data_IF_475747859234
#
_entry.id   IF_475747859234
#
_cell.length_a   1.000
_cell.length_b   1.000
_cell.length_c   1.000
_cell.angle_alpha   90.00
_cell.angle_beta   90.00
_cell.angle_gamma   90.00
#
_symmetry.space_group_name_H-M   'P 1'
#
loop_
_entity.id
_entity.type
_entity.pdbx_description
1 polymer ?
#
# COMPACT_ATOMS: atom_id res chain seq x y z
N UNK A 1 15.23 -53.40 6.16
CA UNK A 1 16.08 -52.38 6.69
C UNK A 1 16.40 -52.16 8.10
N UNK A 2 17.48 -52.15 8.04
CA UNK A 2 18.43 -51.45 10.10
C UNK A 2 18.34 -50.60 10.19
N UNK A 3 17.69 -50.11 11.13
CA UNK A 3 17.91 -48.50 11.91
C UNK A 3 18.78 -48.33 12.94
N UNK A 4 20.57 -48.34 13.12
CA UNK A 4 21.03 -48.06 13.95
C UNK A 4 21.37 -46.11 14.23
N UNK A 5 20.91 -46.64 15.65
CA UNK A 5 20.93 -44.70 16.35
C UNK A 5 22.60 -45.54 17.35
N UNK A 6 23.60 -44.35 16.68
CA UNK A 6 24.43 -44.15 17.55
C UNK A 6 24.71 -42.95 17.94
N UNK A 7 25.40 -42.54 19.33
CA UNK A 7 25.50 -42.15 20.52
C UNK A 7 26.86 -41.66 20.13
N UNK A 8 27.65 -40.92 19.61
CA UNK A 8 28.98 -40.72 19.85
C UNK A 8 29.38 -39.33 20.34
N UNK A 9 29.98 -39.35 21.51
CA UNK A 9 30.31 -37.93 22.61
C UNK A 9 32.11 -37.37 22.20
N UNK A 10 32.40 -36.31 21.68
CA UNK A 10 33.52 -35.37 21.24
C UNK A 10 32.81 -34.13 22.24
N UNK A 11 33.60 -33.17 22.03
CA UNK A 11 33.70 -31.96 23.44
C UNK A 11 33.00 -31.00 22.72
N UNK A 12 32.24 -31.58 21.76
CA UNK A 12 31.35 -30.32 20.95
C UNK A 12 29.66 -30.58 21.00
N UNK A 13 29.37 -31.21 21.99
CA UNK A 13 27.71 -31.89 22.39
C UNK A 13 27.42 -33.39 21.41
N UNK A 14 26.62 -33.87 21.94
CA UNK A 14 26.10 -34.85 21.31
C UNK A 14 25.50 -34.76 20.02
N UNK A 15 26.39 -35.45 19.52
CA UNK A 15 25.42 -35.61 17.67
C UNK A 15 24.83 -36.48 17.60
N UNK A 16 23.36 -37.29 16.97
CA UNK A 16 22.70 -37.74 16.87
C UNK A 16 23.22 -38.36 15.22
N UNK A 17 23.23 -39.54 15.03
CA UNK A 17 23.57 -39.71 13.60
C UNK A 17 22.67 -41.03 13.39
N UNK A 18 21.70 -41.13 12.57
CA UNK A 18 20.97 -42.03 11.54
C UNK A 18 21.59 -42.95 10.82
N UNK A 19 21.97 -43.96 10.41
CA UNK A 19 22.01 -44.72 9.74
C UNK A 19 20.78 -45.80 9.31
N UNK A 20 20.31 -45.46 7.96
CA UNK A 20 19.08 -46.27 7.10
C UNK A 20 19.89 -47.29 6.14
N UNK A 21 19.63 -47.93 6.29
CA UNK A 21 20.22 -49.41 5.21
C UNK A 21 18.68 -50.13 5.10
N UNK A 22 18.41 -49.86 3.67
CA UNK A 22 17.79 -50.77 2.90
C UNK A 22 18.30 -51.45 1.65
N UNK A 23 17.61 -52.67 1.71
CA UNK A 23 18.64 -53.70 1.06
C UNK A 23 19.41 -54.62 1.61
N UNK A 24 19.64 -55.01 2.43
CA UNK A 24 20.37 -55.36 3.31
C UNK A 24 19.60 -58.05 3.43
N UNK A 25 18.48 -57.42 2.01
CA UNK A 25 17.77 -58.76 2.65
C UNK A 25 19.05 -59.60 1.27
N UNK A 26 19.46 -59.48 0.72
CA UNK A 26 21.35 -60.60 -0.09
C UNK A 26 22.40 -60.24 0.82
N UNK A 27 22.31 -60.23 1.85
CA UNK A 27 23.72 -60.04 2.63
C UNK A 27 23.60 -61.25 3.03
N UNK A 28 22.55 -62.46 3.09
CA UNK A 28 22.76 -63.60 3.60
C UNK A 28 22.48 -64.36 2.71
N UNK A 29 23.26 -65.01 1.89
CA UNK A 29 22.51 -65.88 0.76
C UNK A 29 22.92 -67.55 1.56
N UNK A 30 21.28 -67.77 1.43
CA UNK A 30 21.77 -69.64 1.97
C UNK A 30 22.23 -70.24 0.97
N UNK A 31 23.84 -69.92 1.07
CA UNK A 31 25.04 -70.64 0.49
C UNK A 31 26.01 -70.46 0.65
N UNK A 32 26.90 -71.05 1.22
CA UNK A 32 28.44 -70.95 1.81
C UNK A 32 29.27 -71.32 0.26
N UNK A 33 29.47 -70.10 -0.03
CA UNK A 33 30.78 -69.95 -1.31
C UNK A 33 31.65 -69.23 -0.53
N UNK A 34 33.36 -70.14 -1.21
CA UNK A 34 34.63 -69.32 -0.86
C UNK A 34 34.99 -68.22 -1.53
N UNK A 35 33.90 -67.11 -1.57
CA UNK A 35 34.70 -65.73 -1.75
C UNK A 35 35.19 -65.16 -0.16
N UNK A 36 35.67 -64.29 -0.96
CA UNK A 36 36.83 -63.79 0.61
C UNK A 36 36.02 -62.55 1.01
N UNK A 37 36.00 -63.23 2.44
CA UNK A 37 35.55 -62.72 3.68
C UNK A 37 35.25 -60.81 4.24
N UNK A 38 35.78 -60.08 3.43
CA UNK A 38 35.89 -59.03 3.16
C UNK A 38 34.51 -57.87 2.70
N UNK A 39 33.61 -58.59 2.62
CA UNK A 39 32.55 -57.74 1.68
C UNK A 39 31.09 -58.53 2.50
N UNK A 40 31.00 -59.59 3.34
CA UNK A 40 29.78 -59.96 4.08
C UNK A 40 30.24 -60.46 4.92
N UNK A 41 28.87 -60.24 5.88
CA UNK A 41 28.60 -60.56 7.59
C UNK A 41 28.83 -62.25 7.77
N UNK A 42 30.19 -62.91 7.93
CA UNK A 42 30.39 -64.24 8.18
C UNK A 42 29.54 -64.71 9.49
N UNK A 43 28.36 -65.15 9.78
CA UNK A 43 28.69 -65.85 10.83
C UNK A 43 28.80 -66.38 11.94
N UNK A 44 30.51 -66.25 11.86
CA UNK A 44 31.66 -66.83 12.61
C UNK A 44 31.91 -65.94 14.00
N UNK A 45 32.49 -64.80 13.33
CA UNK A 45 32.50 -63.20 14.23
C UNK A 45 32.88 -62.59 13.00
N UNK A 46 31.88 -61.15 12.64
CA UNK A 46 32.02 -60.33 12.23
C UNK A 46 32.67 -59.38 12.79
N UNK A 47 34.05 -58.56 12.62
CA UNK A 47 34.61 -57.20 12.99
C UNK A 47 33.76 -56.58 12.61
N UNK A 48 33.05 -56.23 13.25
CA UNK A 48 31.61 -55.35 12.94
C UNK A 48 32.43 -53.69 13.07
N UNK A 49 34.12 -53.84 14.24
CA UNK A 49 34.79 -52.25 14.21
C UNK A 49 35.23 -52.12 12.64
N UNK A 50 35.72 -53.12 11.76
CA UNK A 50 36.55 -53.31 10.65
C UNK A 50 35.52 -52.49 9.63
N UNK A 51 34.29 -53.22 9.48
CA UNK A 51 32.97 -53.22 9.00
C UNK A 51 32.67 -51.49 8.81
N UNK A 52 32.58 -51.13 10.35
CA UNK A 52 31.70 -49.87 10.52
C UNK A 52 33.01 -48.75 10.39
N UNK A 53 34.20 -49.12 10.44
CA UNK A 53 35.10 -48.19 10.04
C UNK A 53 35.86 -48.09 8.69
N UNK A 54 35.54 -49.08 7.57
CA UNK A 54 35.74 -48.79 6.66
C UNK A 54 33.81 -48.32 5.88
N UNK A 55 33.26 -48.63 6.45
CA UNK A 55 31.80 -47.84 5.87
C UNK A 55 31.92 -46.35 5.92
N UNK A 56 32.33 -45.48 7.16
CA UNK A 56 32.78 -44.56 7.86
C UNK A 56 33.90 -43.74 7.14
N UNK A 57 34.94 -44.29 6.59
CA UNK A 57 36.06 -43.73 5.74
C UNK A 57 35.75 -43.77 4.32
N UNK A 58 35.32 -44.99 3.72
CA UNK A 58 35.19 -45.25 2.64
C UNK A 58 33.41 -44.84 1.36
N UNK A 59 32.31 -44.90 2.45
CA UNK A 59 31.30 -44.26 1.83
C UNK A 59 30.86 -43.76 2.64
N UNK A 60 31.54 -43.01 3.66
CA UNK A 60 31.54 -41.74 4.64
C UNK A 60 31.31 -40.58 3.66
N UNK A 61 30.49 -40.28 2.95
CA UNK A 61 30.43 -38.84 1.88
C UNK A 61 30.27 -37.65 2.92
N UNK A 62 31.36 -36.95 3.62
CA UNK A 62 30.89 -36.28 4.41
C UNK A 62 29.83 -34.94 3.57
N UNK A 63 28.79 -34.94 4.62
CA UNK A 63 27.75 -33.71 3.83
C UNK A 63 28.54 -32.82 4.03
N UNK A 64 29.47 -32.37 2.84
CA UNK A 64 30.05 -30.85 2.80
C UNK A 64 28.20 -30.02 3.26
N UNK A 65 28.55 -29.44 4.34
CA UNK A 65 27.79 -28.61 4.52
C UNK A 65 27.31 -27.52 3.31
N UNK A 66 25.87 -27.36 2.79
CA UNK A 66 26.03 -26.78 2.09
C UNK A 66 26.51 -25.56 1.50
N UNK A 67 27.41 -24.81 0.33
CA UNK A 67 28.11 -23.94 0.60
C UNK A 67 27.06 -22.60 1.35
N UNK A 68 27.79 -22.11 1.93
CA UNK A 68 27.40 -21.11 2.63
C UNK A 68 26.67 -19.98 1.83
N UNK A 69 25.26 -19.69 1.61
CA UNK A 69 24.54 -18.89 0.79
C UNK A 69 25.81 -17.53 0.53
N UNK A 70 26.42 -17.23 0.02
CA UNK A 70 27.25 -15.63 -0.20
C UNK A 70 25.95 -14.86 0.41
N UNK A 71 26.47 -14.18 1.10
CA UNK A 71 25.32 -12.54 1.47
C UNK A 71 25.10 -11.62 0.00
N UNK A 72 24.01 -11.45 0.01
CA UNK A 72 23.16 -10.76 -1.17
C UNK A 72 22.58 -9.55 -0.55
N UNK A 73 22.86 -8.50 -1.13
CA UNK A 73 21.90 -7.56 -1.08
C UNK A 73 20.36 -7.70 -1.65
N UNK A 74 18.94 -7.70 -1.06
CA UNK A 74 17.92 -8.17 -1.62
C UNK A 74 17.40 -6.56 -2.26
N UNK A 75 17.33 -5.91 -1.51
CA UNK A 75 16.77 -4.67 -2.33
C UNK A 75 17.48 -3.09 -1.36
N UNK A 76 17.50 -1.98 -1.97
CA UNK A 76 18.20 -0.80 -0.97
C UNK A 76 17.15 0.84 -1.53
N UNK A 77 17.10 0.98 -0.85
CA UNK A 77 16.12 2.44 -1.02
C UNK A 77 16.83 3.48 -0.72
N UNK A 78 16.40 4.78 -0.93
CA UNK A 78 16.58 6.03 -0.18
C UNK A 78 15.49 7.01 -0.35
N UNK A 79 16.09 7.77 0.56
CA UNK A 79 14.80 9.00 1.48
C UNK A 79 15.63 10.31 1.58
N UNK A 80 15.59 11.21 0.77
CA UNK A 80 15.92 12.23 1.27
C UNK A 80 15.25 13.24 2.22
N UNK A 81 16.20 13.58 2.98
CA UNK A 81 15.74 14.45 4.80
C UNK A 81 16.26 16.33 4.57
N UNK A 82 15.78 16.72 3.28
CA UNK A 82 15.38 18.17 3.11
C UNK A 82 16.07 18.81 4.36
N UNK A 83 15.15 18.78 5.31
CA UNK A 83 15.80 19.28 6.68
C UNK A 83 17.29 19.43 7.52
N UNK A 84 17.63 18.45 7.15
CA UNK A 84 18.97 18.06 7.60
C UNK A 84 20.22 18.00 6.79
N UNK A 85 19.52 18.21 5.21
CA UNK A 85 20.62 18.26 4.35
C UNK A 85 21.57 17.05 4.33
N UNK A 86 20.57 15.71 4.41
CA UNK A 86 20.89 14.86 4.73
C UNK A 86 19.82 13.71 3.50
N UNK A 87 20.65 12.58 3.11
CA UNK A 87 20.12 11.27 2.74
C UNK A 87 20.06 10.01 3.24
N UNK A 88 18.78 9.61 3.87
CA UNK A 88 18.90 8.47 4.79
C UNK A 88 19.01 7.23 3.39
N UNK A 89 19.86 5.80 3.87
CA UNK A 89 19.17 4.78 2.76
C UNK A 89 19.15 3.83 3.60
N UNK A 90 18.29 2.84 3.17
CA UNK A 90 18.00 1.82 3.82
C UNK A 90 18.13 0.12 3.03
N UNK A 91 18.32 -0.55 3.36
CA UNK A 91 17.78 -1.94 2.37
C UNK A 91 18.11 -3.19 3.47
N UNK A 92 18.20 -4.29 2.75
CA UNK A 92 17.79 -6.18 3.49
C UNK A 92 19.05 -6.51 2.69
N UNK A 93 19.69 -7.43 3.18
CA UNK A 93 20.27 -8.58 2.59
C UNK A 93 19.78 -9.84 3.18
N UNK A 94 20.14 -10.90 2.30
CA UNK A 94 20.01 -12.33 2.49
C UNK A 94 21.24 -13.17 2.73
N UNK A 95 21.11 -14.15 3.24
CA UNK A 95 22.54 -14.85 4.08
C UNK A 95 23.37 -13.86 4.69
N UNK A 96 24.56 -14.80 5.53
CA UNK A 96 25.38 -14.17 6.80
C UNK A 96 25.80 -13.16 6.20
N UNK A 97 25.44 -11.46 5.89
CA UNK A 97 26.60 -11.02 5.84
C UNK A 97 27.06 -10.39 7.25
N UNK A 98 28.60 -10.17 6.95
CA UNK A 98 29.33 -9.46 8.16
C UNK A 98 29.30 -8.48 8.21
N UNK A 99 29.44 -7.00 6.78
CA UNK A 99 29.34 -6.19 6.73
C UNK A 99 28.38 -5.76 5.18
N UNK A 100 27.93 -4.35 5.66
CA UNK A 100 27.25 -3.74 3.86
C UNK A 100 28.08 -2.47 3.64
N UNK A 101 28.52 -2.18 2.75
CA UNK A 101 28.82 -0.91 2.21
C UNK A 101 28.10 -0.71 1.00
N UNK A 102 27.43 0.62 2.24
CA UNK A 102 26.51 1.47 1.13
C UNK A 102 26.92 3.06 0.71
N UNK A 103 27.28 3.40 -0.75
CA UNK A 103 27.16 4.68 -1.44
C UNK A 103 26.19 6.00 -2.02
N UNK A 104 26.43 6.69 -2.07
CA UNK A 104 25.45 7.30 -3.30
C UNK A 104 26.20 7.74 -4.31
N UNK A 105 25.79 7.67 -5.37
CA UNK A 105 26.56 8.04 -6.77
C UNK A 105 25.85 9.39 -7.78
N UNK A 106 26.13 10.28 -7.90
CA UNK A 106 24.85 11.56 -8.74
C UNK A 106 26.49 12.01 -9.62
N UNK A 107 25.67 12.49 -10.09
CA UNK A 107 26.93 13.26 -10.89
C UNK A 107 27.80 14.37 -10.26
N UNK A 108 27.85 14.84 -9.48
CA UNK A 108 28.94 15.28 -8.59
C UNK A 108 29.87 14.66 -7.65
N UNK A 109 29.80 13.04 -7.99
CA UNK A 109 30.59 12.08 -7.89
C UNK A 109 29.96 11.37 -7.28
N UNK A 110 30.63 10.52 -5.88
CA UNK A 110 30.42 9.53 -5.25
C UNK A 110 30.61 9.49 -4.07
N UNK A 111 29.54 9.99 -2.68
CA UNK A 111 29.70 9.83 -1.29
C UNK A 111 30.02 8.71 -1.09
N UNK A 112 30.76 8.15 0.31
CA UNK A 112 30.71 7.16 0.91
C UNK A 112 32.13 6.62 -0.01
N UNK A 113 32.59 5.10 0.70
CA UNK A 113 31.26 3.70 0.86
C UNK A 113 31.37 4.32 2.51
N UNK A 114 29.96 3.82 3.21
CA UNK A 114 29.99 4.05 4.54
C UNK A 114 29.63 2.42 4.91
N UNK A 115 29.97 1.63 5.80
CA UNK A 115 30.13 0.39 6.13
C UNK A 115 29.15 0.53 7.40
N UNK A 116 27.92 -0.54 7.32
CA UNK A 116 27.32 -1.16 8.54
C UNK A 116 27.15 -2.62 8.81
N UNK A 117 27.10 -2.93 9.81
CA UNK A 117 26.53 -4.29 10.24
C UNK A 117 25.07 -4.33 9.84
N UNK A 118 24.44 -5.36 9.52
CA UNK A 118 23.19 -5.66 9.47
C UNK A 118 22.56 -5.81 10.80
N UNK A 119 21.78 -5.54 11.22
CA UNK A 119 20.64 -6.07 12.21
C UNK A 119 20.00 -7.22 12.39
N UNK A 120 19.71 -8.13 13.46
CA UNK A 120 19.73 -9.65 13.52
C UNK A 120 17.86 -10.16 12.27
N UNK A 121 17.74 -9.06 11.90
CA UNK A 121 16.39 -9.04 10.82
C UNK A 121 17.14 -8.82 9.71
N UNK A 122 18.34 -8.99 9.63
CA UNK A 122 19.01 -8.90 8.19
C UNK A 122 18.46 -7.03 7.79
N UNK A 123 18.22 -6.09 8.73
CA UNK A 123 17.85 -4.79 7.85
C UNK A 123 19.30 -4.04 7.66
N UNK A 124 19.64 -2.35 7.19
CA UNK A 124 20.51 -2.11 7.50
C UNK A 124 19.97 -0.39 7.16
N UNK A 125 20.45 0.63 7.26
CA UNK A 125 20.00 1.90 7.50
C UNK A 125 21.53 2.77 8.00
N UNK A 126 21.68 3.77 6.79
CA UNK A 126 22.76 4.60 6.86
C UNK A 126 21.97 6.01 6.68
N UNK A 127 22.71 7.11 6.91
CA UNK A 127 22.56 8.32 6.71
C UNK A 127 24.14 8.89 6.13
N UNK A 128 23.64 9.72 5.25
CA UNK A 128 24.48 10.58 4.29
C UNK A 128 24.33 12.02 4.52
N UNK A 129 25.04 12.68 5.47
CA UNK A 129 24.88 14.45 5.87
C UNK A 129 25.45 14.80 4.50
N UNK A 130 25.25 16.34 4.53
CA UNK A 130 25.38 17.21 3.34
C UNK A 130 25.66 16.90 2.03
N UNK A 131 24.40 16.09 1.58
CA UNK A 131 24.20 15.95 0.16
C UNK A 131 24.34 16.89 -0.59
N UNK A 132 24.62 16.60 -2.06
CA UNK A 132 24.56 18.11 -2.51
C UNK A 132 23.01 18.13 -3.40
N UNK A 133 22.34 18.74 -2.95
CA UNK A 133 20.90 19.31 -3.64
C UNK A 133 20.59 19.38 -4.70
N UNK A 134 19.47 19.28 -5.24
CA UNK A 134 19.31 19.64 -6.94
C UNK A 134 19.67 18.31 -7.68
N UNK A 135 20.82 17.15 -7.32
CA UNK A 135 20.64 16.45 -8.44
C UNK A 135 20.36 14.92 -7.77
N UNK A 136 20.11 14.49 -8.58
CA UNK A 136 20.08 12.93 -8.56
C UNK A 136 20.97 11.75 -7.84
N UNK A 137 20.37 11.39 -6.88
CA UNK A 137 21.49 10.57 -5.96
C UNK A 137 20.88 9.07 -6.24
N UNK A 138 22.08 8.07 -6.56
CA UNK A 138 21.71 6.35 -7.08
C UNK A 138 21.99 5.85 -5.57
N UNK A 139 21.35 5.31 -4.78
CA UNK A 139 22.06 4.58 -3.23
C UNK A 139 22.36 3.60 -4.10
N UNK A 140 24.13 2.93 -3.47
CA UNK A 140 24.07 1.62 -4.53
C UNK A 140 24.80 0.76 -2.73
N UNK A 141 24.35 -0.56 -2.66
CA UNK A 141 25.16 -1.28 -1.64
C UNK A 141 25.85 -2.61 -2.07
N UNK A 142 26.43 -2.80 -1.58
CA UNK A 142 27.37 -4.59 -1.51
C UNK A 142 27.20 -5.25 -0.48
N UNK A 143 27.28 -5.94 -0.13
CA UNK A 143 27.30 -7.08 1.23
C UNK A 143 28.44 -8.12 1.27
N UNK A 144 29.07 -8.04 2.38
CA UNK A 144 30.46 -8.84 2.26
C UNK A 144 30.27 -9.85 3.61
N UNK A 145 30.34 -11.25 3.17
CA UNK A 145 30.39 -11.98 4.10
C UNK A 145 31.69 -12.40 5.17
N UNK A 146 31.48 -13.02 6.26
CA UNK A 146 32.73 -13.28 7.27
C UNK A 146 33.81 -13.77 6.67
N UNK A 147 33.74 -14.52 5.25
CA UNK A 147 34.77 -15.14 4.59
C UNK A 147 35.50 -13.94 3.83
N UNK A 148 34.78 -12.36 3.71
CA UNK A 148 35.13 -11.25 3.00
C UNK A 148 35.08 -11.17 1.64
N UNK A 149 33.85 -12.18 1.26
CA UNK A 149 33.40 -12.52 -0.51
C UNK A 149 32.39 -11.30 -0.52
N UNK A 150 32.99 -10.44 -1.68
CA UNK A 150 31.57 -9.62 -1.52
C UNK A 150 30.33 -9.94 -2.47
N UNK A 151 29.40 -9.52 -2.46
CA UNK A 151 28.45 -9.72 -3.16
C UNK A 151 28.19 -8.63 -4.70
N UNK A 152 27.56 -9.03 -5.72
CA UNK A 152 26.93 -7.93 -6.68
C UNK A 152 26.61 -6.79 -6.27
N UNK A 153 26.66 -5.52 -6.53
CA UNK A 153 26.12 -4.13 -6.17
C UNK A 153 24.87 -4.36 -7.05
N UNK A 154 23.76 -3.61 -5.45
CA UNK A 154 22.73 -3.21 -5.97
C UNK A 154 22.26 -1.87 -5.98
N UNK A 155 21.99 -1.51 -6.70
CA UNK A 155 20.88 0.15 -6.82
C UNK A 155 19.79 0.33 -6.40
N UNK A 156 19.80 1.43 -6.28
CA UNK A 156 18.09 1.34 -5.70
C UNK A 156 18.06 2.85 -6.82
N UNK A 157 16.01 3.32 -6.45
CA UNK A 157 15.78 4.32 -7.27
C UNK A 157 16.95 5.67 -6.95
N UNK A 158 16.39 6.51 -7.41
CA UNK A 158 17.40 8.01 -7.47
C UNK A 158 16.42 8.11 -6.75
N UNK A 159 17.24 9.29 -5.76
CA UNK A 159 16.53 10.10 -4.69
C UNK A 159 17.46 11.99 -5.51
N UNK A 160 16.25 12.71 -4.96
CA UNK A 160 16.71 13.98 -4.90
C UNK A 160 16.72 14.64 -3.99
N UNK A 161 17.63 15.49 -3.37
CA UNK A 161 17.73 16.27 -2.11
C UNK A 161 17.40 17.72 -2.67
N UNK A 162 16.14 18.17 -1.81
CA UNK A 162 15.84 19.46 -2.48
C UNK A 162 16.28 20.35 -1.51
N UNK A 163 16.21 22.01 -2.21
CA UNK A 163 16.49 22.99 -1.32
C UNK A 163 14.98 23.40 -0.52
N UNK A 164 15.05 23.25 0.48
CA UNK A 164 13.98 23.27 1.32
C UNK A 164 14.08 25.27 1.41
N UNK A 165 14.54 26.06 0.98
CA UNK A 165 14.74 27.47 0.90
C UNK A 165 14.00 27.70 -0.62
N UNK A 166 13.82 26.97 -1.33
CA UNK A 166 13.42 27.26 -2.89
C UNK A 166 11.75 25.94 -2.98
N UNK A 167 11.66 25.62 -2.16
CA UNK A 167 9.94 24.54 -2.00
C UNK A 167 9.39 25.49 -2.07
N UNK A 168 8.63 25.86 -3.63
CA UNK A 168 7.33 26.76 -3.23
C UNK A 168 6.00 25.91 -2.82
N UNK A 169 5.09 26.62 -1.67
CA UNK A 169 4.25 25.98 -1.92
C UNK A 169 2.92 25.36 -3.05
N UNK A 170 2.48 24.37 -2.83
CA UNK A 170 1.51 24.25 -4.34
C UNK A 170 0.63 24.93 -4.09
N UNK A 171 -0.34 25.28 -5.58
CA UNK A 171 -1.42 26.05 -5.56
C UNK A 171 -2.41 25.41 -5.56
N UNK A 172 -3.89 25.84 -5.22
CA UNK A 172 -5.33 25.51 -4.90
C UNK A 172 -6.24 26.35 -6.06
N UNK A 173 -6.73 25.79 -6.43
CA UNK A 173 -8.16 26.89 -6.41
C UNK A 173 -9.69 26.58 -6.63
N UNK A 174 -10.20 27.12 -6.19
CA UNK A 174 -11.93 26.39 -5.77
C UNK A 174 -12.53 27.24 -7.08
N UNK A 175 -13.16 26.44 -7.96
CA UNK A 175 -13.51 26.32 -9.31
C UNK A 175 -15.28 26.55 -8.60
N UNK A 176 -16.37 25.85 -7.97
CA UNK A 176 -17.22 25.85 -7.83
C UNK A 176 -17.82 25.17 -6.30
N UNK A 177 -18.62 25.48 -5.42
CA UNK A 177 -19.29 25.09 -3.95
C UNK A 177 -20.53 25.30 -5.03
N UNK A 178 -21.26 23.86 -4.30
CA UNK A 178 -22.53 24.06 -4.47
C UNK A 178 -23.54 23.18 -2.87
N UNK A 179 -24.78 23.83 -2.19
CA UNK A 179 -25.32 23.08 -0.90
C UNK A 179 -26.12 22.18 -1.35
N UNK A 180 -26.16 21.00 -1.00
CA UNK A 180 -26.95 19.84 -0.93
C UNK A 180 -27.33 19.13 -0.40
N UNK A 181 -28.53 19.28 0.05
CA UNK A 181 -29.23 18.60 1.32
C UNK A 181 -28.31 18.68 3.02
N UNK A 182 -27.91 20.23 3.04
CA UNK A 182 -27.33 20.11 4.61
C UNK A 182 -25.53 19.59 4.18
N UNK A 183 -25.17 19.48 3.20
CA UNK A 183 -23.76 19.41 2.53
C UNK A 183 -23.19 20.47 2.16
N UNK A 184 -21.85 20.84 1.85
CA UNK A 184 -21.44 21.63 0.50
C UNK A 184 -20.71 20.50 -0.31
N UNK A 185 -20.83 20.67 -1.82
CA UNK A 185 -20.41 19.68 -2.71
C UNK A 185 -19.29 20.90 -3.19
N UNK A 186 -18.14 20.54 -3.22
CA UNK A 186 -16.87 21.19 -4.12
C UNK A 186 -16.48 21.18 -5.04
N UNK A 187 -15.63 21.86 -6.04
CA UNK A 187 -14.75 20.86 -7.11
C UNK A 187 -13.88 22.21 -7.52
N UNK A 188 -12.42 22.08 -8.23
CA UNK A 188 -11.48 22.69 -8.42
C UNK A 188 -10.20 22.18 -8.74
N UNK A 189 -9.21 22.37 -8.91
CA UNK A 189 -8.00 22.34 -9.15
C UNK A 189 -6.84 22.43 -8.56
N UNK A 190 -6.09 22.01 -8.71
CA UNK A 190 -4.31 22.20 -7.54
C UNK A 190 -3.11 21.80 -8.66
N UNK A 191 -2.22 21.93 -8.29
CA UNK A 191 -0.96 21.54 -8.48
C UNK A 191 0.41 22.12 -7.93
N UNK A 192 1.37 21.39 -8.23
CA UNK A 192 2.98 21.99 -7.42
C UNK A 192 3.56 21.68 -8.54
N UNK A 193 4.16 22.65 -8.97
CA UNK A 193 5.50 22.66 -10.32
C UNK A 193 6.47 21.55 -9.62
N UNK A 194 6.31 21.27 -8.37
CA UNK A 194 7.77 20.40 -8.16
C UNK A 194 7.32 18.82 -7.38
N UNK A 195 5.97 18.97 -6.67
CA UNK A 195 5.86 18.00 -6.53
C UNK A 195 4.66 16.79 -6.75
N UNK A 196 4.05 17.57 -8.18
CA UNK A 196 2.90 16.74 -8.64
C UNK A 196 1.59 17.40 -7.63
N UNK A 197 0.50 16.37 -7.67
CA UNK A 197 -0.52 16.69 -7.69
C UNK A 197 -0.34 16.33 -5.66
N UNK A 198 -0.94 17.69 -5.01
CA UNK A 198 -1.01 18.13 -3.66
C UNK A 198 -2.36 17.21 -3.00
N UNK A 199 -2.20 17.02 -1.43
CA UNK A 199 -3.15 16.53 -1.05
C UNK A 199 -4.16 18.06 -0.83
N UNK A 200 -5.58 17.81 -0.96
CA UNK A 200 -6.25 18.40 -1.13
C UNK A 200 -7.44 18.64 0.39
N UNK A 201 -7.50 19.36 0.98
CA UNK A 201 -9.33 19.37 1.87
C UNK A 201 -9.73 20.94 1.65
N UNK A 202 -11.00 20.70 1.97
CA UNK A 202 -11.55 21.45 2.32
C UNK A 202 -12.26 21.69 3.28
N UNK A 203 -12.26 22.79 3.70
CA UNK A 203 -12.53 23.46 4.78
C UNK A 203 -13.92 24.62 4.80
N UNK A 204 -14.70 24.67 5.69
CA UNK A 204 -15.73 25.51 5.66
C UNK A 204 -16.18 26.07 7.40
N UNK A 205 -16.04 27.41 7.44
CA UNK A 205 -16.46 27.74 8.80
C UNK A 205 -17.32 28.67 9.01
N UNK A 206 -19.01 28.76 9.78
CA UNK A 206 -19.87 29.47 9.88
C UNK A 206 -20.55 30.38 10.36
N UNK A 207 -20.94 31.06 9.94
CA UNK A 207 -20.73 32.34 10.57
C UNK A 207 -21.30 32.34 12.22
N UNK A 208 -21.07 33.24 13.25
CA UNK A 208 -21.38 32.92 14.75
C UNK A 208 -20.19 32.48 15.35
N UNK A 209 -18.89 31.34 14.63
CA UNK A 209 -17.94 30.70 15.42
C UNK A 209 -18.25 29.24 15.77
N UNK A 210 -18.93 29.09 14.59
CA UNK A 210 -19.31 27.43 14.31
C UNK A 210 -18.14 26.77 14.24
N UNK A 211 -17.33 25.92 14.66
CA UNK A 211 -15.96 25.53 14.53
C UNK A 211 -15.68 25.14 12.92
N UNK A 212 -14.06 24.80 12.80
CA UNK A 212 -13.93 24.69 11.37
C UNK A 212 -14.36 23.17 11.11
N UNK A 213 -15.06 22.92 10.13
CA UNK A 213 -15.35 21.33 9.77
C UNK A 213 -14.29 21.21 8.31
N UNK A 214 -14.04 20.15 8.06
CA UNK A 214 -13.34 19.77 7.06
C UNK A 214 -13.28 18.07 6.67
N UNK A 215 -13.20 18.23 5.40
CA UNK A 215 -13.41 17.27 5.09
C UNK A 215 -12.13 16.77 3.38
N UNK A 216 -11.28 15.73 3.56
CA UNK A 216 -10.32 15.11 2.50
C UNK A 216 -10.93 15.34 0.75
N UNK A 217 -10.46 16.08 0.16
CA UNK A 217 -10.77 15.70 -1.41
C UNK A 217 -10.35 14.42 -1.78
N UNK A 218 -11.41 14.05 -2.88
CA UNK A 218 -10.30 13.07 -3.75
C UNK A 218 -9.77 13.86 -5.15
N UNK A 219 -8.51 13.81 -5.55
CA UNK A 219 -7.64 14.40 -6.38
C UNK A 219 -7.35 13.54 -7.49
N UNK A 220 -7.25 14.03 -8.78
CA UNK A 220 -7.18 13.22 -9.81
C UNK A 220 -5.09 13.52 -10.09
N UNK A 221 -5.12 12.42 -11.08
CA UNK A 221 -3.08 12.70 -11.54
C UNK A 221 -3.47 13.92 -12.44
N UNK A 222 -4.56 14.55 -12.79
CA UNK A 222 -4.69 15.85 -13.65
C UNK A 222 -5.02 16.94 -12.71
N UNK A 223 -4.29 16.42 -11.23
CA UNK A 223 -5.14 17.92 -10.12
C UNK A 223 -6.33 18.53 -10.42
N UNK A 224 -7.28 17.85 -11.19
CA UNK A 224 -8.68 18.25 -10.64
C UNK A 224 -9.18 17.46 -9.25
N UNK A 225 -9.64 18.37 -8.67
CA UNK A 225 -10.11 17.56 -7.22
C UNK A 225 -11.67 17.72 -6.59
N UNK A 226 -12.27 16.67 -6.29
CA UNK A 226 -13.76 16.96 -5.59
C UNK A 226 -13.85 16.69 -4.13
N UNK A 227 -14.49 17.60 -3.25
CA UNK A 227 -14.81 17.27 -1.61
C UNK A 227 -16.42 17.61 -1.53
N UNK A 228 -16.28 16.62 -0.81
CA UNK A 228 -17.74 16.78 -0.19
C UNK A 228 -18.11 17.08 1.19
N UNK A 229 -18.33 17.95 2.08
CA UNK A 229 -18.71 18.07 3.64
C UNK A 229 -20.16 18.47 4.17
N UNK A 230 -20.52 17.74 4.95
CA UNK A 230 -21.37 17.32 5.53
C UNK A 230 -21.82 18.15 6.88
N UNK A 231 -22.96 17.68 7.41
CA UNK A 231 -23.18 18.05 9.10
C UNK A 231 -23.00 19.55 9.44
N UNK A 232 -23.12 20.04 7.99
CA UNK A 232 -23.32 22.01 8.36
C UNK A 232 -24.36 22.25 8.65
N UNK A 233 -24.90 23.08 9.57
CA UNK A 233 -26.04 23.43 10.32
C UNK A 233 -26.27 24.94 9.51
N UNK A 234 -27.46 25.45 9.14
CA UNK A 234 -27.81 26.51 8.69
C UNK A 234 -27.20 27.37 8.53
N UNK A 235 -27.21 27.95 7.65
CA UNK A 235 -26.54 29.76 7.96
C UNK A 235 -25.42 29.69 6.68
N UNK A 236 -24.74 30.95 6.79
CA UNK A 236 -23.95 31.21 5.88
C UNK A 236 -22.47 30.67 6.43
N UNK A 237 -21.66 30.05 5.27
CA UNK A 237 -20.56 29.28 5.60
C UNK A 237 -19.64 29.72 4.74
N UNK A 238 -18.36 30.26 4.85
CA UNK A 238 -16.92 30.86 4.03
C UNK A 238 -16.74 29.56 4.24
N UNK A 239 -16.44 28.54 2.93
CA UNK A 239 -15.50 27.97 2.04
C UNK A 239 -14.18 27.91 1.46
N UNK A 240 -13.27 27.49 1.51
CA UNK A 240 -12.11 27.45 0.89
C UNK A 240 -11.79 25.94 1.12
N UNK A 241 -10.57 26.22 0.13
CA UNK A 241 -9.50 24.77 -0.37
C UNK A 241 -8.16 25.19 -0.39
N UNK A 242 -7.54 23.89 1.18
CA UNK A 242 -6.77 23.92 1.30
C UNK A 242 -5.04 23.10 0.51
N UNK A 243 -4.12 23.60 -0.11
CA UNK A 243 -3.71 22.35 -0.90
C UNK A 243 -2.22 21.91 -0.23
N UNK A 244 -1.88 21.24 0.43
CA UNK A 244 -0.59 20.67 1.23
C UNK A 244 0.12 19.18 0.39
N UNK A 245 1.63 20.27 0.13
CA UNK A 245 2.77 19.12 -1.08
C UNK A 245 3.14 17.83 0.35
N UNK A 246 4.17 17.01 0.17
CA UNK A 246 4.98 16.48 0.40
C UNK A 246 5.84 16.71 1.81
N UNK A 247 6.59 18.08 1.56
CA UNK A 247 7.25 18.90 2.28
C UNK A 247 6.45 19.47 3.61
N UNK A 248 5.10 19.60 3.37
CA UNK A 248 4.18 20.12 4.70
C UNK A 248 3.60 21.71 4.45
N UNK A 249 4.33 22.04 3.13
CA UNK A 249 3.90 23.40 2.73
C UNK A 249 2.38 23.38 1.89
N UNK A 250 1.66 24.61 2.40
CA UNK A 250 0.21 24.49 2.66
C UNK A 250 -0.12 25.69 1.22
N UNK A 251 -1.07 25.91 0.55
CA UNK A 251 -1.58 26.97 0.05
C UNK A 251 -2.93 27.15 -0.01
N UNK A 252 -4.10 28.03 -0.12
CA UNK A 252 -5.60 28.03 0.40
C UNK A 252 -5.89 29.21 -1.50
N UNK A 253 -6.65 28.27 -1.33
CA UNK A 253 -7.86 28.73 -2.20
C UNK A 253 -8.27 30.43 -1.74
N UNK A 254 -8.91 31.10 -3.25
CA UNK A 254 -9.79 32.40 -2.74
C UNK A 254 -11.22 31.76 -1.78
N UNK A 255 -11.82 32.41 -0.30
CA UNK A 255 -12.77 31.84 -0.25
C UNK A 255 -14.13 31.88 -1.42
N UNK A 256 -15.08 31.32 -0.68
CA UNK A 256 -16.13 31.61 -1.78
C UNK A 256 -17.52 31.28 -0.16
N UNK A 257 -18.65 32.27 0.15
CA UNK A 257 -19.55 32.22 0.92
C UNK A 257 -20.54 31.34 0.14
N UNK A 258 -21.30 30.43 0.87
CA UNK A 258 -22.15 29.45 0.24
C UNK A 258 -23.34 29.42 1.64
N UNK A 259 -24.44 29.59 0.98
CA UNK A 259 -25.81 29.38 2.14
C UNK A 259 -26.39 28.06 2.23
N UNK A 260 -25.99 27.40 3.06
CA UNK A 260 -26.60 25.93 3.41
C UNK A 260 -28.30 26.14 4.11
N UNK A 261 -28.93 25.52 3.66
CA UNK A 261 -30.21 25.48 4.27
C UNK A 261 -30.13 24.79 5.60
N UNK A 262 -31.58 24.47 6.47
CA UNK A 262 -31.51 23.46 7.05
C UNK A 262 -31.43 22.27 6.71
N UNK A 263 -31.86 21.65 5.76
CA UNK A 263 -31.38 20.30 4.66
C UNK A 263 -32.92 19.99 4.83
N UNK A 264 -33.99 21.05 4.84
CA UNK A 264 -35.17 21.30 5.49
C UNK A 264 -36.20 19.47 5.38
N UNK A 265 -35.37 18.67 5.07
CA UNK A 265 -36.56 17.31 5.15
C UNK A 265 -35.76 16.87 6.33
N UNK A 266 -36.76 16.28 7.57
CA UNK A 266 -35.94 15.83 8.82
C UNK A 266 -36.00 14.48 8.42
N UNK A 267 -37.10 13.52 7.97
CA UNK A 267 -37.68 12.50 7.10
C UNK A 267 -37.59 12.22 5.76
N UNK A 268 -37.54 11.56 4.49
CA UNK A 268 -38.06 11.45 3.64
C UNK A 268 -38.62 10.13 3.58
N UNK A 269 -39.64 9.81 2.84
CA UNK A 269 -40.53 8.76 2.52
C UNK A 269 -40.61 8.52 1.46
N UNK A 270 -40.54 7.21 0.56
CA UNK A 270 -40.79 7.02 -0.69
C UNK A 270 -42.08 5.99 -0.64
N UNK A 271 -42.98 6.27 -1.41
CA UNK A 271 -44.07 5.13 -1.39
C UNK A 271 -45.19 5.54 -2.40
N UNK A 272 -45.95 4.78 -3.05
CA UNK A 272 -46.94 5.08 -4.57
C UNK A 272 -48.09 6.02 -3.60
N UNK A 273 -48.84 6.75 -4.14
CA UNK A 273 -49.92 7.24 -2.93
C UNK A 273 -51.22 6.52 -2.17
N UNK A 274 -51.18 5.26 -2.67
CA UNK A 274 -51.46 4.34 -1.63
C UNK A 274 -50.71 3.76 -0.28
N UNK A 275 -49.66 3.90 -0.51
CA UNK A 275 -48.39 3.75 0.69
C UNK A 275 -48.23 5.00 1.44
N UNK A 276 -48.40 6.05 0.88
CA UNK A 276 -48.93 7.28 1.42
C UNK A 276 -49.52 7.70 2.11
N UNK A 277 -51.17 6.99 1.53
CA UNK A 277 -52.31 7.07 2.21
C UNK A 277 -52.48 6.39 3.55
N UNK A 278 -51.80 5.18 3.31
CA UNK A 278 -51.99 4.35 4.77
C UNK A 278 -51.18 4.77 5.37
N UNK A 279 -50.42 6.11 5.65
CA UNK A 279 -49.52 6.45 6.55
C UNK A 279 -50.04 8.27 6.95
N UNK A 280 -50.66 8.51 6.42
CA UNK A 280 -51.78 9.85 6.33
C UNK A 280 -51.95 10.08 8.08
N UNK A 281 -52.23 8.83 8.85
CA UNK A 281 -53.06 9.03 9.80
C UNK A 281 -51.57 9.41 11.04
N UNK A 282 -50.23 9.00 10.78
CA UNK A 282 -48.93 9.10 11.25
C UNK A 282 -48.38 10.76 11.00
N UNK A 283 -48.67 10.93 9.70
CA UNK A 283 -48.39 12.59 9.33
C UNK A 283 -48.91 13.68 10.30
N UNK A 284 -50.18 13.78 11.02
CA UNK A 284 -50.63 14.48 12.12
C UNK A 284 -51.17 15.59 12.01
N UNK A 285 -51.48 15.90 10.68
CA UNK A 285 -52.55 17.27 9.87
C UNK A 285 -53.61 16.80 8.81
N UNK A 286 -53.77 15.93 8.15
CA UNK A 286 -54.73 15.42 7.39
C UNK A 286 -54.53 15.52 5.77
N UNK A 287 -54.94 15.55 4.88
CA UNK A 287 -55.14 15.46 3.68
C UNK A 287 -54.49 16.36 3.11
N UNK A 288 -53.44 16.49 2.25
CA UNK A 288 -52.33 16.88 1.21
C UNK A 288 -50.86 17.61 1.80
N UNK A 289 -50.06 17.91 1.46
CA UNK A 289 -48.58 18.77 1.66
C UNK A 289 -49.35 19.73 1.82
N UNK A 290 -48.79 20.77 2.80
CA UNK A 290 -48.65 22.47 2.25
C UNK A 290 -48.15 23.23 0.71
N UNK A 291 -47.61 22.37 0.16
CA UNK A 291 -47.51 22.76 -1.48
C UNK A 291 -47.88 21.87 -2.37
N UNK A 292 -48.95 21.13 -2.25
CA UNK A 292 -49.35 20.47 -3.73
C UNK A 292 -50.41 19.85 -2.62
N UNK A 293 -52.08 19.65 -3.62
CA UNK A 293 -52.94 19.29 -3.26
C UNK A 293 -52.90 17.33 -3.21
N UNK A 294 -53.69 16.54 -2.92
CA UNK A 294 -53.75 15.22 -3.23
C UNK A 294 -54.29 15.00 -4.17
N UNK A 295 -55.06 15.56 -5.01
CA UNK A 295 -56.09 15.60 -6.15
C UNK A 295 -54.69 15.81 -7.17
N UNK A 296 -53.65 16.96 -6.90
CA UNK A 296 -52.49 16.94 -8.04
C UNK A 296 -51.51 16.04 -7.72
N UNK A 297 -51.30 15.71 -6.64
CA UNK A 297 -50.70 14.28 -6.41
C UNK A 297 -50.78 12.64 -7.44
N UNK A 298 -52.37 12.88 -7.52
CA UNK A 298 -53.14 11.93 -8.55
C UNK A 298 -53.02 11.75 -9.10
N UNK A 299 -52.70 12.99 -10.19
CA UNK A 299 -53.27 13.62 -11.42
C UNK A 299 -51.65 13.14 -11.65
N UNK A 300 -50.56 13.64 -11.17
CA UNK A 300 -49.17 13.81 -11.39
C UNK A 300 -48.48 12.30 -11.46
N UNK A 301 -49.01 11.74 -10.24
CA UNK A 301 -48.16 10.15 -10.05
C UNK A 301 -49.27 9.13 -10.28
N UNK A 302 -50.53 9.56 -10.59
CA UNK A 302 -51.22 8.36 -10.46
C UNK A 302 -51.38 7.33 -9.20
N UNK A 303 -52.10 6.23 -8.90
CA UNK A 303 -51.59 5.35 -7.93
C UNK A 303 -50.66 4.67 -7.58
N UNK A 304 -49.99 4.38 -8.98
CA UNK A 304 -48.81 3.38 -8.71
C UNK A 304 -47.61 3.64 -8.58
N UNK A 305 -47.10 4.79 -8.90
CA UNK A 305 -45.89 5.34 -8.85
C UNK A 305 -45.49 5.78 -7.82
N UNK A 306 -44.00 5.69 -7.78
CA UNK A 306 -43.57 6.03 -6.52
C UNK A 306 -43.16 7.57 -6.12
N UNK A 307 -43.33 8.17 -5.17
CA UNK A 307 -42.12 9.20 -4.93
C UNK A 307 -42.04 9.58 -4.08
N UNK A 308 -41.06 10.68 -3.33
CA UNK A 308 -40.93 10.97 -2.18
C UNK A 308 -41.82 11.74 -1.24
N UNK A 309 -42.28 12.05 0.00
CA UNK A 309 -42.60 12.66 0.18
C UNK A 309 -41.23 13.50 1.77
N UNK A 310 -41.33 14.63 2.01
CA UNK A 310 -40.17 15.30 2.92
C UNK A 310 -41.00 15.98 4.19
N UNK A 311 -40.90 15.65 5.67
CA UNK A 311 -40.72 16.01 6.29
C UNK A 311 -40.18 17.00 7.07
N UNK A 312 -40.88 18.60 6.98
CA UNK A 312 -39.83 19.63 6.87
C UNK A 312 -39.92 20.11 8.79
N UNK A 313 -39.08 20.35 8.93
CA UNK A 313 -38.47 20.54 10.69
C UNK A 313 -39.72 21.34 11.39
N UNK A 314 -40.47 22.01 10.67
CA UNK A 314 -41.87 22.83 10.95
C UNK A 314 -43.04 21.31 11.59
N UNK A 315 -42.33 20.08 11.34
CA UNK A 315 -43.75 18.92 11.54
C UNK A 315 -44.14 18.48 10.09
N UNK A 316 -44.14 19.77 9.12
CA UNK A 316 -45.26 19.16 7.90
C UNK A 316 -44.27 18.41 7.02
N UNK A 317 -45.64 17.60 5.79
CA UNK A 317 -44.98 16.56 4.51
C UNK A 317 -45.10 18.11 3.58
N UNK A 318 -43.87 17.73 2.39
CA UNK A 318 -43.79 18.31 1.61
C UNK A 318 -43.63 17.67 0.51
N UNK A 319 -44.04 17.93 -0.95
CA UNK A 319 -43.87 17.11 -1.73
C UNK A 319 -42.64 17.89 -2.64
N UNK A 320 -42.11 19.06 -2.92
CA UNK A 320 -41.05 19.38 -3.11
C UNK A 320 -40.27 20.14 -2.17
N UNK A 321 -39.25 19.21 -2.25
CA UNK A 321 -38.15 19.34 -0.77
C UNK A 321 -37.39 21.20 -0.93
N UNK A 322 -37.89 22.11 -2.46
CA UNK A 322 -37.53 23.42 -2.43
C UNK A 322 -38.45 24.68 -1.84
N UNK A 323 -39.67 23.41 -1.50
CA UNK A 323 -40.74 24.51 -0.48
C UNK A 323 -40.48 23.78 0.84
N UNK A 324 -39.52 23.25 1.66
CA UNK A 324 -39.00 22.84 3.03
C UNK A 324 -39.17 24.32 3.57
N UNK A 325 -39.49 24.80 4.76
CA UNK A 325 -39.30 25.98 5.57
C UNK A 325 -37.39 25.40 5.43
N UNK A 326 -36.91 26.84 5.52
CA UNK A 326 -35.22 26.76 5.71
C UNK A 326 -34.56 25.78 4.30
N UNK A 327 -35.54 25.64 3.33
CA UNK A 327 -34.67 24.93 1.90
C UNK A 327 -34.17 25.85 1.36
N UNK A 328 -34.35 27.12 1.32
CA UNK A 328 -34.16 28.11 0.24
C UNK A 328 -32.48 28.63 1.21
N UNK A 329 -31.24 28.29 0.70
CA UNK A 329 -30.37 28.87 1.52
C UNK A 329 -30.45 30.16 1.73
N UNK A 330 -29.87 30.64 2.63
CA UNK A 330 -29.80 32.35 3.48
C UNK A 330 -29.33 33.13 2.23
N UNK A 331 -29.78 34.54 2.20
CA UNK A 331 -28.79 35.28 0.95
C UNK A 331 -27.55 36.00 1.82
N UNK A 332 -26.89 35.32 1.57
CA UNK A 332 -25.24 35.20 2.21
C UNK A 332 -24.84 36.54 1.00
N UNK A 333 -24.63 37.51 1.48
CA UNK A 333 -24.12 38.83 1.61
C UNK A 333 -22.74 38.09 1.40
N UNK A 334 -21.55 38.51 0.23
CA UNK A 334 -20.61 38.12 0.37
C UNK A 334 -19.76 39.17 1.83
N UNK A 335 -18.99 38.54 3.08
CA UNK A 335 -18.94 39.44 4.11
C UNK A 335 -17.15 39.85 3.27
N UNK A 336 -16.90 41.11 3.77
CA UNK A 336 -15.47 41.30 3.25
C UNK A 336 -14.38 40.40 3.90
N UNK A 337 -13.62 39.79 3.15
CA UNK A 337 -12.57 38.81 3.40
C UNK A 337 -11.37 39.62 4.06
N UNK A 338 -11.70 39.36 5.55
CA UNK A 338 -10.88 39.41 6.65
C UNK A 338 -9.90 38.49 6.89
N UNK A 339 -8.83 38.52 6.87
CA UNK A 339 -7.93 38.21 6.10
C UNK A 339 -8.04 36.89 7.28
N UNK A 340 -8.60 35.61 7.22
CA UNK A 340 -8.98 34.21 8.39
C UNK A 340 -7.16 33.62 8.25
N UNK A 341 -6.46 33.96 9.25
CA UNK A 341 -4.98 33.58 9.51
C UNK A 341 -5.12 32.06 9.45
N UNK A 342 -4.33 32.01 9.23
CA UNK A 342 -3.71 30.44 8.61
C UNK A 342 -4.18 29.07 10.28
N UNK A 343 -4.99 28.38 10.48
CA UNK A 343 -5.36 27.17 11.47
C UNK A 343 -4.75 26.04 11.05
N UNK A 344 -4.20 25.88 10.19
CA UNK A 344 -4.34 23.97 10.07
C UNK A 344 -2.91 23.80 10.17
N UNK A 345 -2.67 22.69 11.29
CA UNK A 345 -1.98 21.97 10.59
C UNK A 345 -2.57 20.94 10.82
N UNK A 346 -2.48 20.81 8.88
CA UNK A 346 -3.02 19.50 8.35
C UNK A 346 -2.20 18.44 8.80
N UNK A 347 -1.79 17.80 9.89
CA UNK A 347 -1.01 16.85 10.03
C UNK A 347 0.05 15.73 9.27
N UNK A 348 1.12 15.83 8.64
CA UNK A 348 1.24 15.62 7.95
C UNK A 348 1.05 13.94 7.39
N UNK A 349 0.91 13.79 5.83
CA UNK A 349 0.12 12.21 5.65
C UNK A 349 0.76 11.32 6.89
N UNK A 350 0.22 10.75 7.63
CA UNK A 350 0.90 9.65 8.70
C UNK A 350 1.86 8.82 7.87
N UNK A 351 3.33 9.27 7.80
CA UNK A 351 4.35 8.60 8.11
C UNK A 351 4.23 6.95 7.94
N UNK A 352 3.96 5.92 6.85
CA UNK A 352 2.97 4.73 7.36
C UNK A 352 5.00 3.83 7.28
N UNK A 353 5.66 4.23 8.06
CA UNK A 353 7.10 3.95 7.78
C UNK A 353 8.45 4.26 8.70
N UNK A 354 8.02 4.19 9.78
CA UNK A 354 8.60 4.37 11.14
C UNK A 354 8.15 3.61 12.25
N UNK A 355 8.06 2.12 12.95
CA UNK A 355 7.57 1.93 14.02
C UNK A 355 8.79 1.90 15.20
N UNK A 356 8.28 2.88 15.52
CA UNK A 356 9.12 3.32 17.25
C UNK A 356 9.10 1.85 17.79
N UNK A 357 10.20 1.28 17.75
CA UNK A 357 10.60 0.21 18.35
C UNK A 357 11.09 0.84 19.79
N UNK A 358 11.06 0.97 21.24
CA UNK A 358 10.93 1.05 21.88
C UNK A 358 11.55 0.03 22.63
N UNK A 359 12.69 0.00 23.41
CA UNK A 359 13.27 -0.98 23.90
C UNK A 359 12.52 -2.27 24.64
N UNK A 360 12.17 -3.79 23.50
CA UNK A 360 11.66 -4.46 24.04
C UNK A 360 12.32 -5.35 25.55
N UNK A 361 11.47 -5.62 26.89
CA UNK A 361 11.88 -5.93 27.76
C UNK A 361 11.44 -7.65 26.90
N UNK A 362 12.81 -8.22 27.33
CA UNK A 362 12.30 -10.02 26.90
C UNK A 362 11.73 -11.13 27.36
N UNK A 363 10.51 -11.56 26.73
CA UNK A 363 9.78 -12.66 27.59
C UNK A 363 10.57 -13.35 28.71
N UNK A 364 10.04 -13.89 29.64
CA UNK A 364 10.18 -14.63 30.39
C UNK A 364 10.41 -16.58 30.00
N UNK A 365 10.62 -16.95 30.35
CA UNK A 365 11.02 -18.25 30.05
C UNK A 365 10.19 -19.91 30.85
N UNK A 366 8.92 -19.36 31.09
CA UNK A 366 8.33 -20.41 31.74
C UNK A 366 7.23 -20.26 31.73
N UNK A 367 6.42 -20.79 30.45
CA UNK A 367 4.80 -21.57 30.36
C UNK A 367 4.71 -22.43 28.86
N UNK A 368 4.92 -23.53 29.74
CA UNK A 368 4.32 -24.70 28.54
C UNK A 368 3.02 -24.78 28.60
N UNK A 369 2.46 -24.47 27.19
CA UNK A 369 0.97 -25.72 27.01
C UNK A 369 1.27 -26.28 25.52
N UNK A 370 0.87 -27.71 25.63
CA UNK A 370 1.01 -28.04 24.44
C UNK A 370 -0.36 -28.15 23.38
N UNK A 371 -0.17 -28.52 22.10
CA UNK A 371 -0.99 -28.43 21.25
C UNK A 371 -0.64 -29.55 20.27
N UNK A 372 -1.31 -30.79 20.29
CA UNK A 372 -1.29 -32.16 19.50
C UNK A 372 -1.94 -31.63 18.46
N UNK A 373 -1.64 -31.89 16.79
CA UNK A 373 -2.38 -31.85 16.06
C UNK A 373 -2.08 -34.05 15.27
N UNK A 374 -3.34 -34.41 15.04
CA UNK A 374 -3.58 -35.61 14.30
C UNK A 374 -3.17 -35.72 12.84
N UNK A 375 -2.42 -36.68 12.63
CA UNK A 375 -2.06 -37.42 11.21
C UNK A 375 -3.01 -36.99 10.09
N UNK A 376 -2.27 -36.61 9.51
CA UNK A 376 -3.35 -36.92 7.71
C UNK A 376 -3.14 -38.16 7.07
N UNK A 377 -3.93 -38.76 6.40
CA UNK A 377 -4.20 -40.02 5.97
C UNK A 377 -3.32 -40.09 4.19
N UNK A 378 -3.12 -41.06 4.28
CA UNK A 378 -2.46 -41.43 2.18
C UNK A 378 -3.23 -41.08 1.15
N UNK A 379 -2.06 -40.35 0.40
CA UNK A 379 -2.65 -40.67 -1.08
C UNK A 379 -1.05 -41.14 -1.86
N UNK A 380 -1.27 -42.70 -2.39
CA UNK A 380 -0.47 -43.25 -3.13
C UNK A 380 -0.35 -42.39 -5.10
N UNK A 381 0.83 -42.76 -5.62
CA UNK A 381 0.99 -41.90 -6.87
C UNK A 381 0.88 -43.11 -8.02
N UNK A 382 0.54 -42.14 -9.36
CA UNK A 382 0.14 -43.14 -10.45
C UNK A 382 2.21 -42.82 -11.32
N UNK A 383 2.41 -43.65 -10.99
CA UNK A 383 3.26 -44.45 -12.83
C UNK A 383 3.89 -43.55 -13.85
N UNK A 384 4.96 -43.62 -14.15
CA UNK A 384 6.12 -43.11 -15.11
C UNK A 384 5.02 -43.94 -16.54
N UNK A 385 5.16 -43.00 -17.59
CA UNK A 385 5.93 -43.21 -19.12
C UNK A 385 6.35 -42.44 -19.95
N UNK A 386 6.66 -43.14 -21.11
CA UNK A 386 8.24 -42.69 -21.41
C UNK A 386 7.41 -41.66 -22.96
N UNK A 387 8.57 -40.60 -23.56
CA UNK A 387 8.15 -40.25 -24.88
C UNK A 387 9.44 -39.49 -24.81
N UNK A 388 10.26 -39.62 -25.89
CA UNK A 388 11.25 -39.03 -26.85
C UNK A 388 10.79 -37.91 -27.55
N UNK A 389 11.58 -37.11 -27.93
CA UNK A 389 12.00 -35.97 -29.42
C UNK A 389 11.44 -34.86 -29.60
N UNK A 390 12.18 -34.03 -29.54
CA UNK A 390 12.75 -33.10 -30.88
C UNK A 390 12.00 -31.68 -31.01
N UNK A 391 12.94 -30.94 -31.72
CA UNK A 391 13.23 -29.60 -32.66
C UNK A 391 12.09 -28.35 -32.04
N UNK A 392 12.88 -26.91 -31.67
CA UNK A 392 12.43 -25.95 -31.32
C UNK A 392 12.10 -25.21 -33.17
N UNK A 393 11.76 -24.17 -32.77
CA UNK A 393 11.56 -23.24 -33.96
C UNK A 393 11.86 -21.68 -33.29
N UNK A 394 13.35 -22.11 -34.70
CA UNK A 394 13.15 -20.41 -34.79
C UNK A 394 12.28 -19.42 -35.33
N UNK A 395 11.87 -18.29 -34.48
CA UNK A 395 10.84 -17.10 -35.49
C UNK A 395 11.93 -16.05 -35.65
N UNK A 396 13.09 -15.60 -36.70
CA UNK A 396 13.11 -14.49 -37.07
C UNK A 396 12.43 -13.34 -37.11
N UNK A 397 13.19 -12.12 -35.90
CA UNK A 397 12.20 -11.22 -36.24
C UNK A 397 12.18 -10.51 -37.77
N UNK A 398 11.40 -9.99 -38.09
CA UNK A 398 11.28 -9.37 -39.81
C UNK A 398 11.18 -7.83 -39.07
N UNK A 399 12.32 -7.13 -39.42
CA UNK A 399 12.88 -5.80 -39.37
C UNK A 399 11.80 -5.15 -41.25
N UNK A 400 11.55 -3.86 -41.02
CA UNK A 400 10.64 -2.68 -41.71
C UNK A 400 11.05 -1.68 -41.49
N UNK A 401 11.82 -0.91 -41.85
CA UNK A 401 11.95 -0.08 -42.21
C UNK A 401 10.64 1.56 -42.20
N UNK A 402 11.65 2.27 -41.57
CA UNK A 402 11.44 3.71 -42.06
C UNK A 402 10.37 4.64 -43.34
N UNK A 403 10.65 5.73 -42.83
CA UNK A 403 9.27 6.35 -43.39
C UNK A 403 9.18 7.10 -44.60
N UNK A 404 8.09 7.45 -45.07
CA UNK A 404 8.26 8.73 -45.77
C UNK A 404 6.79 9.85 -45.69
N UNK A 405 7.50 10.77 -46.17
CA UNK A 405 6.51 12.34 -46.90
C UNK A 405 4.97 12.50 -45.67
N UNK A 406 5.07 13.77 -45.34
CA UNK A 406 4.09 14.91 -46.27
C UNK A 406 3.26 14.78 -46.71
N UNK A 407 2.01 16.06 -46.02
CA UNK A 407 2.27 17.42 -46.21
C UNK A 407 0.91 17.98 -45.45
N UNK A 408 0.34 19.72 -45.62
CA UNK A 408 -0.71 19.83 -44.78
C UNK A 408 -2.29 19.89 -45.31
N UNK A 409 -2.81 20.04 -44.11
CA UNK A 409 -4.75 20.65 -44.71
C UNK A 409 -4.32 22.28 -44.62
N UNK A 410 -4.38 22.89 -45.97
CA UNK A 410 -5.24 24.33 -45.99
C UNK A 410 -6.15 24.65 -45.63
N UNK A 411 -6.66 25.96 -45.81
CA UNK A 411 -7.54 26.81 -45.21
C UNK A 411 -8.94 26.60 -46.09
N UNK A 412 -9.96 26.95 -45.74
CA UNK A 412 -11.51 27.65 -47.15
C UNK A 412 -12.54 27.12 -46.44
N UNK A 413 -13.45 27.53 -46.28
CA UNK A 413 -13.91 28.90 -46.12
C UNK A 413 -15.43 29.14 -45.70
N UNK A 414 -15.59 30.45 -44.13
CA UNK A 414 -17.01 30.68 -43.80
C UNK A 414 -18.17 30.88 -44.76
N UNK A 415 -19.67 30.62 -45.04
CA UNK A 415 -20.81 31.20 -45.16
C UNK A 415 -21.51 30.22 -45.70
N UNK A 416 -22.55 30.15 -44.31
CA UNK A 416 -24.41 30.38 -45.13
C UNK A 416 -25.25 29.64 -43.91
N UNK A 417 -25.45 31.25 -43.57
CA UNK A 417 -26.48 31.35 -42.58
C UNK A 417 -27.60 32.00 -44.22
N UNK A 418 -29.14 32.24 -43.76
CA UNK A 418 -30.02 32.10 -42.89
C UNK A 418 -30.65 30.86 -42.25
#
# INVERSE_FOLDING_TARGET
MLIIFGLWKRFAGPRVWRLEADGLGHAWPAGGGQGQELEFVAQQVPDFGLFLARMFTQHGRRVRAAPAQPAQVVWVAAEAQPQQGAVAVSGQVAGPAADVAVSLRGAAGILGPRVVVPGADQRFAVLFPNVARGTPWTPVAVARDGAGVESAAVEGAPVILRDPANDQPPWVQLAAVESVSGCVEARGTSGDDEDGVPAVALVARGEGGAGPLEALATVGDDGGWSARLCGLGAGCWTVFAVATDRAGLAARSAPQVVGVGDGGAVEVVEANLNGHLMRYGTYGLGYGTPDITYVDLLARYGLNEVFPLYLGVDGRWYHDPANLPGAAPPDCEAAPVEDMGLPVDLGAPADLGAADMGPDRGPDPDEGVGYDPAPASDAAPPAEDLGQDGRAPDLALRDRGEPDAAAPRDAGDPDQAP
#
